data_IF_556648424571
#
_entry.id   IF_556648424571
#
_cell.length_a   1.000
_cell.length_b   1.000
_cell.length_c   1.000
_cell.angle_alpha   90.00
_cell.angle_beta   90.00
_cell.angle_gamma   90.00
#
_symmetry.space_group_name_H-M   'P 1'
#
loop_
_entity.id
_entity.type
_entity.pdbx_description
1 polymer ?
#
# COMPACT_ATOMS: atom_id res chain seq x y z
N UNK A 1 7.32 2.71 -6.85
CA UNK A 1 8.57 2.87 -7.68
C UNK A 1 8.22 2.16 -8.60
N UNK A 2 9.39 2.36 -9.70
CA UNK A 2 9.02 1.42 -11.03
C UNK A 2 9.79 -0.04 -10.16
N UNK A 3 10.63 -0.16 -9.57
CA UNK A 3 11.14 -2.04 -8.97
C UNK A 3 9.70 -2.67 -8.37
N UNK A 4 8.96 -2.10 -8.09
CA UNK A 4 7.59 -2.51 -7.02
C UNK A 4 6.59 -3.01 -8.28
N UNK A 5 6.56 -2.08 -9.60
CA UNK A 5 6.20 -2.65 -10.52
C UNK A 5 6.60 -3.63 -12.18
N UNK A 6 7.91 -3.81 -11.91
CA UNK A 6 8.22 -4.01 -13.06
C UNK A 6 8.54 -5.48 -12.92
N UNK A 7 8.41 -6.03 -12.33
CA UNK A 7 8.26 -7.63 -12.48
C UNK A 7 6.56 -8.15 -12.85
N UNK A 8 5.51 -7.20 -12.31
CA UNK A 8 4.41 -8.01 -12.32
C UNK A 8 4.01 -7.26 -14.12
N UNK A 9 4.81 -5.91 -14.45
CA UNK A 9 4.61 -6.00 -16.00
C UNK A 9 5.32 -6.50 -17.01
N UNK A 10 6.41 -7.94 -16.70
CA UNK A 10 7.00 -8.50 -17.00
C UNK A 10 6.14 -9.91 -17.71
N UNK A 11 5.64 -10.14 -16.38
CA UNK A 11 4.21 -11.24 -16.32
C UNK A 11 2.78 -11.59 -17.38
N UNK A 12 2.77 -10.08 -17.63
CA UNK A 12 1.50 -9.51 -18.39
C UNK A 12 1.43 -9.42 -19.70
N UNK A 13 0.55 -10.21 -20.07
CA UNK A 13 -0.14 -10.80 -21.46
C UNK A 13 -1.17 -9.82 -21.89
N UNK A 14 -0.76 -9.87 -23.29
CA UNK A 14 -1.80 -9.04 -24.03
C UNK A 14 -2.17 -7.51 -23.47
N UNK A 15 -0.84 -6.87 -23.72
CA UNK A 15 -0.98 -5.63 -22.79
C UNK A 15 -1.14 -4.55 -23.45
N UNK A 16 -1.84 -3.68 -23.39
CA UNK A 16 -2.06 -2.36 -23.73
C UNK A 16 -1.78 -1.21 -22.66
N UNK A 17 -0.77 -0.54 -23.57
CA UNK A 17 -0.01 0.64 -22.30
C UNK A 17 -1.13 2.07 -22.92
N UNK A 18 -1.48 3.05 -22.39
CA UNK A 18 -1.62 4.44 -21.96
C UNK A 18 -1.17 4.78 -20.74
N UNK A 19 -1.05 6.17 -21.37
CA UNK A 19 -0.41 7.40 -20.53
C UNK A 19 -1.62 8.30 -20.25
N UNK A 20 -2.14 8.62 -18.84
CA UNK A 20 -3.00 9.23 -18.45
C UNK A 20 -2.34 10.21 -17.03
N UNK A 21 -2.66 11.59 -17.05
CA UNK A 21 -2.37 12.15 -15.70
C UNK A 21 -0.89 11.90 -15.84
N UNK A 22 0.22 11.87 -16.67
CA UNK A 22 1.62 11.08 -16.70
C UNK A 22 2.21 9.75 -16.14
N UNK A 23 1.01 9.46 -15.74
CA UNK A 23 1.21 7.79 -14.89
C UNK A 23 0.77 6.47 -16.69
N UNK A 24 1.72 5.67 -16.47
CA UNK A 24 1.30 4.72 -17.47
C UNK A 24 0.41 3.69 -16.62
N UNK A 25 -0.59 3.33 -17.77
CA UNK A 25 -1.26 2.44 -17.10
C UNK A 25 -1.02 1.55 -17.87
N UNK A 26 -0.55 0.01 -17.82
CA UNK A 26 -0.70 -1.41 -18.14
C UNK A 26 -1.98 -2.50 -18.05
N UNK A 27 -3.09 -2.03 -18.96
CA UNK A 27 -3.87 -2.87 -18.87
C UNK A 27 -3.81 -4.34 -19.55
N UNK A 28 -4.45 -5.82 -18.67
CA UNK A 28 -3.75 -6.41 -19.51
C UNK A 28 -3.63 -7.90 -18.54
N UNK A 29 -3.77 -9.13 -18.71
CA UNK A 29 -3.63 -10.22 -18.61
C UNK A 29 -2.51 -10.89 -17.19
N UNK A 30 -2.81 -10.98 -16.17
CA UNK A 30 -1.74 -11.74 -15.10
C UNK A 30 -2.19 -13.02 -15.07
N UNK A 31 -1.36 -14.46 -15.74
CA UNK A 31 -2.42 -15.81 -15.54
C UNK A 31 -4.01 -15.37 -15.53
N UNK A 32 -4.38 -14.96 -17.15
CA UNK A 32 -5.86 -14.75 -17.42
C UNK A 32 -6.59 -14.13 -16.77
N UNK A 33 -6.05 -13.40 -15.46
CA UNK A 33 -6.94 -12.82 -14.81
C UNK A 33 -6.87 -10.95 -15.58
N UNK A 34 -7.85 -10.16 -15.60
CA UNK A 34 -7.52 -9.09 -16.10
C UNK A 34 -7.15 -8.21 -14.79
N UNK A 35 -6.06 -7.36 -15.49
CA UNK A 35 -4.93 -6.40 -14.10
C UNK A 35 -4.81 -5.38 -14.60
N UNK A 36 -4.76 -4.29 -14.31
CA UNK A 36 -4.14 -2.81 -14.85
C UNK A 36 -3.01 -2.15 -13.83
N UNK A 37 -1.90 -2.61 -14.22
CA UNK A 37 -0.58 -2.61 -13.34
C UNK A 37 -0.21 -1.18 -13.66
N UNK A 38 0.05 -0.08 -12.62
CA UNK A 38 0.35 0.74 -12.80
C UNK A 38 1.04 1.76 -11.60
N UNK A 39 2.46 2.62 -11.62
CA UNK A 39 3.01 3.20 -10.58
C UNK A 39 2.38 4.56 -10.94
N UNK A 40 1.90 4.61 -9.49
CA UNK A 40 1.16 6.11 -9.76
C UNK A 40 1.68 7.48 -8.75
N UNK A 41 3.43 6.93 -8.66
CA UNK A 41 4.31 8.10 -8.35
C UNK A 41 3.92 7.77 -6.73
N UNK A 42 5.19 9.34 -6.30
CA UNK A 42 5.18 9.41 -4.55
C UNK A 42 4.58 10.40 -4.36
N UNK A 43 3.33 10.15 -3.00
CA UNK A 43 2.67 10.88 -2.07
C UNK A 43 0.95 10.93 -2.67
N UNK A 44 0.27 12.02 -1.77
CA UNK A 44 -1.39 11.48 -1.93
C UNK A 44 -1.74 11.56 -2.75
N UNK A 45 -1.46 13.07 -3.48
CA UNK A 45 -1.90 13.56 -4.69
C UNK A 45 -2.30 12.29 -5.90
N UNK A 46 -0.94 11.94 -6.08
CA UNK A 46 -0.63 11.15 -7.42
C UNK A 46 -1.48 9.69 -6.80
N UNK A 47 -1.57 9.77 -5.55
CA UNK A 47 -1.84 8.18 -5.05
C UNK A 47 -3.63 7.77 -5.43
N UNK A 48 -4.13 9.31 -4.80
CA UNK A 48 -6.02 8.99 -5.03
C UNK A 48 -5.94 9.93 -6.26
N UNK A 49 -5.32 10.07 -7.79
CA UNK A 49 -5.77 10.22 -8.76
C UNK A 49 -5.65 9.11 -9.87
N UNK A 50 -4.51 8.48 -9.28
CA UNK A 50 -4.69 6.96 -10.30
C UNK A 50 -5.62 6.08 -9.48
N UNK A 51 -6.14 5.68 -8.28
CA UNK A 51 -6.87 5.29 -7.59
C UNK A 51 -8.40 5.68 -8.97
N UNK A 52 -8.79 7.12 -8.83
CA UNK A 52 -10.01 7.94 -9.41
C UNK A 52 -10.03 7.67 -11.02
N UNK A 53 -8.77 7.13 -12.03
CA UNK A 53 -8.43 6.92 -13.34
C UNK A 53 -8.34 5.55 -13.13
N UNK A 54 -8.22 4.42 -12.41
CA UNK A 54 -8.64 3.16 -12.49
C UNK A 54 -10.04 2.65 -12.36
N UNK A 55 -10.88 3.53 -11.13
CA UNK A 55 -12.38 3.42 -10.82
C UNK A 55 -12.99 3.92 -12.61
N UNK A 56 -12.53 5.32 -12.96
CA UNK A 56 -13.45 6.39 -13.85
C UNK A 56 -13.02 5.62 -15.24
N UNK A 57 -12.01 4.92 -15.78
CA UNK A 57 -11.47 4.49 -17.10
C UNK A 57 -11.23 3.25 -17.37
N UNK A 58 -10.72 2.69 -16.62
CA UNK A 58 -10.98 1.06 -16.46
C UNK A 58 -11.77 0.16 -15.73
N UNK A 59 -12.66 0.86 -14.79
CA UNK A 59 -13.36 0.15 -14.57
C UNK A 59 -13.48 -0.94 -13.51
N UNK A 60 -12.20 -0.80 -12.51
CA UNK A 60 -11.49 -2.12 -11.62
C UNK A 60 -13.08 -2.44 -10.58
N UNK A 61 -12.67 -3.73 -9.96
CA UNK A 61 -13.67 -4.00 -9.19
C UNK A 61 -12.77 -4.11 -7.48
N UNK A 62 -11.47 -4.42 -7.83
CA UNK A 62 -10.69 -4.21 -6.64
C UNK A 62 -9.36 -3.57 -6.48
N UNK A 63 -8.98 -2.80 -5.53
CA UNK A 63 -7.59 -2.36 -5.49
C UNK A 63 -6.60 -2.95 -4.61
N UNK A 64 -5.48 -3.32 -5.06
CA UNK A 64 -4.14 -3.62 -4.12
C UNK A 64 -2.95 -2.64 -4.38
N UNK A 65 -2.88 -2.36 -3.29
CA UNK A 65 -1.74 -1.27 -3.71
C UNK A 65 -0.63 -2.16 -2.81
N UNK A 66 0.65 -1.93 -3.93
CA UNK A 66 1.70 -2.49 -3.12
C UNK A 66 3.12 -1.88 -2.82
N UNK A 67 4.08 -1.92 -2.14
CA UNK A 67 5.31 -1.31 -1.77
C UNK A 67 5.80 -0.99 -0.96
N UNK A 68 6.74 -0.63 -0.58
CA UNK A 68 7.84 -0.50 0.91
C UNK A 68 7.07 0.37 1.75
N UNK A 69 7.71 0.35 3.08
CA UNK A 69 7.27 0.92 4.24
C UNK A 69 8.05 1.13 5.31
N UNK A 70 8.26 2.68 6.24
CA UNK A 70 9.37 1.83 7.53
C UNK A 70 8.28 1.48 8.55
N UNK A 71 9.30 0.54 8.99
CA UNK A 71 8.33 -0.23 10.14
C UNK A 71 8.05 0.58 11.71
N UNK A 72 6.88 0.31 12.24
CA UNK A 72 7.03 1.37 13.36
C UNK A 72 6.73 0.01 14.49
N UNK A 73 5.80 -0.96 14.32
CA UNK A 73 5.80 -2.05 15.06
C UNK A 73 7.21 -2.47 15.55
N UNK A 74 7.41 -2.92 16.76
CA UNK A 74 8.51 -3.24 17.53
C UNK A 74 8.66 -5.41 16.70
N UNK A 75 7.48 -5.45 16.72
CA UNK A 75 7.28 -6.84 15.98
C UNK A 75 7.79 -7.15 14.65
N UNK A 76 7.66 -6.38 13.68
CA UNK A 76 8.29 -6.13 12.39
C UNK A 76 9.86 -6.35 12.42
N UNK A 77 10.43 -7.06 11.18
CA UNK A 77 11.92 -6.68 10.98
C UNK A 77 11.89 -6.57 9.58
N UNK A 78 13.39 -5.88 9.27
CA UNK A 78 13.47 -5.17 7.07
C UNK A 78 13.51 -6.37 6.72
N UNK A 79 12.03 -6.94 6.04
CA UNK A 79 11.75 -7.54 5.02
C UNK A 79 10.87 -8.45 5.39
N UNK A 80 10.27 -8.04 6.48
CA UNK A 80 8.72 -8.77 7.06
C UNK A 80 7.80 -7.93 5.97
N UNK A 81 6.91 -8.34 5.43
CA UNK A 81 5.80 -7.84 4.91
C UNK A 81 4.07 -7.21 6.31
N UNK A 82 3.83 -6.22 5.92
CA UNK A 82 2.87 -5.72 6.80
C UNK A 82 1.29 -5.83 5.55
N UNK A 83 0.30 -6.23 5.76
CA UNK A 83 -0.92 -6.49 4.86
C UNK A 83 -2.15 -5.47 5.84
N UNK A 84 -2.66 -4.37 5.26
CA UNK A 84 -3.57 -3.71 6.20
C UNK A 84 -4.66 -4.37 6.69
N UNK A 85 -4.79 -3.90 7.91
CA UNK A 85 -6.48 -4.35 8.52
C UNK A 85 -7.14 -2.41 8.10
N UNK A 86 -6.51 -1.52 8.01
CA UNK A 86 -6.98 -0.15 8.18
C UNK A 86 -5.85 0.75 7.63
N UNK A 87 -6.37 1.82 6.83
CA UNK A 87 -4.97 2.88 6.99
C UNK A 87 -5.68 3.97 7.25
N UNK A 88 -4.70 5.32 7.03
CA UNK A 88 -5.19 6.81 8.07
C UNK A 88 -4.18 7.43 7.96
N UNK A 89 -5.04 8.56 7.75
CA UNK A 89 -3.59 10.13 7.15
C UNK A 89 -3.29 10.69 8.60
N UNK A 90 -2.23 10.28 8.55
CA UNK A 90 -1.26 10.40 9.78
C UNK A 90 -1.20 12.40 9.97
N UNK A 91 -0.74 13.15 8.39
CA UNK A 91 -0.76 14.43 8.68
C UNK A 91 -1.94 15.17 8.51
N UNK A 92 -2.92 14.68 8.45
CA UNK A 92 -4.38 15.11 8.65
C UNK A 92 -4.51 15.98 10.04
N UNK A 93 -4.28 16.99 10.42
CA UNK A 93 -4.71 17.55 11.43
C UNK A 93 -5.27 18.71 11.45
N UNK A 94 -6.86 19.15 12.33
CA UNK A 94 -7.54 19.80 12.18
C UNK A 94 -8.43 19.88 13.39
N UNK A 95 -7.58 19.47 14.77
CA UNK A 95 -8.18 19.39 15.78
C UNK A 95 -8.84 20.59 16.47
N UNK A 96 -7.69 21.78 16.18
CA UNK A 96 -8.21 22.98 16.48
C UNK A 96 -10.06 23.32 16.00
N UNK A 97 -10.31 22.39 15.12
CA UNK A 97 -11.92 22.35 14.65
C UNK A 97 -12.86 21.39 15.33
N UNK A 98 -12.35 21.00 16.45
CA UNK A 98 -12.99 20.03 17.18
C UNK A 98 -12.71 18.46 16.55
N UNK A 99 -11.95 18.30 15.65
CA UNK A 99 -12.14 17.16 15.09
C UNK A 99 -10.88 15.54 15.92
N UNK A 100 -11.10 14.99 15.86
CA UNK A 100 -9.60 13.92 16.33
C UNK A 100 -8.84 14.04 15.24
N UNK A 101 -7.49 13.92 15.66
CA UNK A 101 -6.19 13.59 15.23
C UNK A 101 -6.33 12.47 14.10
N UNK A 102 -5.96 12.84 12.53
CA UNK A 102 -6.08 12.22 11.45
C UNK A 102 -7.60 12.01 10.77
N UNK A 103 -8.68 12.63 11.42
CA UNK A 103 -9.95 12.45 11.03
C UNK A 103 -10.41 13.72 9.83
N UNK A 104 -11.02 13.19 8.72
CA UNK A 104 -10.72 14.07 7.24
C UNK A 104 -12.39 14.44 7.71
N UNK A 105 -12.81 15.85 7.57
CA UNK A 105 -13.93 16.62 7.81
C UNK A 105 -15.02 16.31 6.92
N UNK A 106 -15.97 15.53 7.57
CA UNK A 106 -16.72 15.35 6.03
C UNK A 106 -16.89 13.55 5.83
N UNK A 107 -15.74 12.60 6.85
CA UNK A 107 -15.57 11.50 6.27
C UNK A 107 -16.28 11.22 7.69
N UNK A 108 -17.37 9.92 8.05
CA UNK A 108 -17.60 9.62 8.97
C UNK A 108 -16.60 8.46 9.85
N UNK A 109 -15.56 8.13 9.24
CA UNK A 109 -14.82 6.88 9.75
C UNK A 109 -12.78 7.70 9.89
N UNK A 110 -12.47 7.56 11.08
CA UNK A 110 -11.35 7.60 11.66
C UNK A 110 -10.11 6.87 10.23
N UNK A 111 -10.21 5.81 9.86
CA UNK A 111 -9.57 5.33 9.29
C UNK A 111 -10.06 4.20 8.25
N UNK A 112 -9.95 3.85 7.32
CA UNK A 112 -10.65 3.65 5.86
C UNK A 112 -9.71 1.71 5.97
N UNK A 113 -10.95 1.10 6.60
CA UNK A 113 -11.28 -0.44 6.57
C UNK A 113 -10.51 -1.25 5.53
N UNK A 114 -9.62 -2.21 5.40
CA UNK A 114 -9.30 -3.01 4.03
C UNK A 114 -10.46 -4.24 4.01
N UNK A 115 -10.66 -4.25 2.51
CA UNK A 115 -11.62 -5.68 2.77
C UNK A 115 -11.00 -6.72 3.59
N UNK A 116 -11.64 -7.51 3.90
CA UNK A 116 -11.76 -8.10 5.12
C UNK A 116 -11.39 -9.88 4.29
N UNK A 117 -11.85 -10.10 2.93
CA UNK A 117 -11.76 -11.47 2.16
C UNK A 117 -10.00 -11.15 1.45
N UNK A 118 -10.03 -9.95 1.30
CA UNK A 118 -8.77 -9.44 0.31
C UNK A 118 -7.66 -9.49 0.96
N UNK A 119 -7.86 -9.08 2.54
CA UNK A 119 -6.57 -8.89 3.36
C UNK A 119 -6.33 -10.68 4.05
N UNK A 120 -7.26 -11.65 4.09
CA UNK A 120 -7.18 -12.22 4.20
C UNK A 120 -6.64 -13.74 3.48
N UNK A 121 -7.16 -13.56 2.18
CA UNK A 121 -6.40 -14.50 1.30
C UNK A 121 -5.16 -13.91 0.77
N UNK A 122 -4.79 -12.20 0.63
CA UNK A 122 -3.26 -11.96 0.68
C UNK A 122 -1.91 -12.70 2.10
N UNK A 123 -2.81 -12.92 3.35
CA UNK A 123 -1.82 -13.33 4.48
C UNK A 123 -1.84 -15.44 4.40
N UNK A 124 -2.70 -15.38 3.78
CA UNK A 124 -2.80 -17.12 2.77
C UNK A 124 -1.91 -17.18 2.06
N UNK A 125 -1.60 -16.58 1.00
CA UNK A 125 -0.47 -15.92 -0.38
C UNK A 125 0.90 -15.83 0.39
N UNK A 126 0.91 -15.27 1.04
CA UNK A 126 1.83 -14.94 1.41
C UNK A 126 2.85 -15.76 2.28
N UNK A 127 1.95 -16.49 3.21
CA UNK A 127 2.65 -17.59 4.26
C UNK A 127 2.85 -18.83 3.27
N UNK A 128 2.33 -18.92 2.16
CA UNK A 128 2.76 -20.17 0.82
C UNK A 128 3.74 -20.20 -0.04
N UNK A 129 3.34 -18.27 -0.19
CA UNK A 129 5.49 -18.17 -1.13
C UNK A 129 6.02 -18.10 -0.57
N UNK A 130 6.46 -17.03 0.26
CA UNK A 130 7.08 -16.50 1.35
C UNK A 130 7.27 -17.17 2.54
N UNK A 131 7.46 -18.37 2.72
CA UNK A 131 7.01 -19.22 4.01
C UNK A 131 8.13 -18.27 5.34
N UNK A 132 9.30 -18.54 4.57
CA UNK A 132 10.34 -17.72 5.91
C UNK A 132 10.39 -16.21 5.99
N UNK A 133 9.54 -15.42 5.75
CA UNK A 133 8.97 -14.17 5.68
C UNK A 133 7.48 -13.98 7.37
N UNK A 134 8.19 -12.92 8.14
CA UNK A 134 6.85 -12.98 9.01
C UNK A 134 5.58 -12.03 8.40
N UNK A 135 4.67 -12.53 8.50
CA UNK A 135 3.61 -11.96 7.84
C UNK A 135 2.47 -11.29 9.06
N UNK A 136 2.84 -9.90 9.39
CA UNK A 136 1.71 -9.04 10.05
C UNK A 136 0.42 -8.30 9.59
N UNK A 137 -0.86 -8.18 10.28
CA UNK A 137 -1.61 -7.85 10.11
C UNK A 137 -1.68 -6.50 10.57
N UNK A 138 -1.81 -5.48 10.13
CA UNK A 138 -1.66 -4.05 11.23
C UNK A 138 -2.07 -2.51 10.00
N UNK A 139 -2.21 -1.52 11.32
CA UNK A 139 -2.43 -0.20 10.93
C UNK A 139 -1.27 0.25 9.74
N UNK A 140 -1.45 0.85 8.66
CA UNK A 140 -0.73 1.81 7.78
C UNK A 140 -1.09 3.36 8.13
N UNK A 141 0.07 3.97 8.27
CA UNK A 141 -0.28 5.36 8.23
C UNK A 141 0.64 6.22 7.41
N UNK A 142 0.07 6.93 6.77
CA UNK A 142 0.50 7.86 5.34
C UNK A 142 0.75 9.28 5.70
N UNK A 143 1.64 9.95 4.74
CA UNK A 143 1.63 11.42 4.93
C UNK A 143 2.56 11.42 3.56
N UNK A 144 2.55 13.18 3.29
CA UNK A 144 3.44 13.44 2.25
C UNK A 144 4.98 13.63 3.19
N UNK A 145 5.52 12.66 4.02
CA UNK A 145 7.12 12.73 4.86
C UNK A 145 7.32 11.63 4.45
N UNK A 146 9.09 11.54 4.08
CA UNK A 146 9.73 10.49 4.87
C UNK A 146 10.08 10.60 6.03
N UNK A 147 9.90 9.32 6.91
CA UNK A 147 10.20 9.43 8.27
C UNK A 147 11.05 8.90 8.75
N UNK A 148 12.40 9.61 8.76
CA UNK A 148 13.69 9.43 9.53
C UNK A 148 14.16 9.96 11.00
N UNK A 149 12.90 10.73 11.46
CA UNK A 149 12.87 11.62 12.86
C UNK A 149 12.34 10.62 13.95
N UNK A 150 13.39 9.73 14.91
CA UNK A 150 12.74 9.42 16.45
C UNK A 150 11.38 9.97 16.80
N UNK A 151 11.55 11.27 16.81
CA UNK A 151 10.37 12.06 17.62
C UNK A 151 9.28 11.66 16.68
N UNK A 152 9.00 11.97 15.50
CA UNK A 152 8.32 11.62 14.57
C UNK A 152 7.76 10.22 14.61
N UNK A 153 8.84 9.36 14.57
CA UNK A 153 8.16 7.88 14.52
C UNK A 153 7.27 7.43 15.97
N UNK A 154 7.72 7.61 16.97
CA UNK A 154 7.54 7.88 18.35
C UNK A 154 5.48 8.53 18.51
N UNK A 155 5.62 9.43 18.07
CA UNK A 155 4.56 10.68 17.66
C UNK A 155 3.44 9.35 16.73
N UNK A 156 4.05 8.93 15.83
CA UNK A 156 3.21 8.02 14.81
C UNK A 156 2.78 6.69 15.52
N UNK A 157 3.63 6.06 16.58
CA UNK A 157 3.26 5.28 17.10
C UNK A 157 2.54 5.45 18.43
N UNK A 158 2.58 6.34 18.75
CA UNK A 158 1.71 6.89 20.14
C UNK A 158 0.49 7.14 20.51
N UNK A 159 0.18 8.30 19.17
CA UNK A 159 -0.85 9.05 18.97
C UNK A 159 -1.68 7.91 17.96
N UNK A 160 -1.31 7.32 17.01
CA UNK A 160 -1.94 6.99 15.79
C UNK A 160 -2.41 5.53 15.93
N UNK A 161 -1.02 4.91 16.90
CA UNK A 161 -1.07 3.62 17.07
C UNK A 161 -0.50 2.79 15.41
N UNK A 162 0.14 3.31 15.06
CA UNK A 162 0.80 2.69 13.25
C UNK A 162 1.51 1.69 13.66
N UNK A 163 1.25 0.86 12.68
CA UNK A 163 2.37 -0.51 12.52
C UNK A 163 3.65 -0.16 11.21
N UNK A 164 2.93 0.55 10.29
CA UNK A 164 3.79 1.04 9.39
C UNK A 164 3.80 2.28 9.02
N UNK A 165 4.40 3.29 8.25
CA UNK A 165 4.70 4.00 7.44
C UNK A 165 5.24 4.35 6.29
N UNK A 166 4.12 5.21 5.34
CA UNK A 166 4.48 5.81 4.17
C UNK A 166 3.90 6.45 3.46
N UNK A 167 3.97 6.90 1.85
CA UNK A 167 3.47 7.91 1.69
C UNK A 167 2.06 8.08 0.50
N UNK A 168 1.73 6.54 0.03
CA UNK A 168 0.11 6.28 -0.45
C UNK A 168 -1.14 6.30 -0.09
N UNK A 169 -0.81 4.77 0.90
CA UNK A 169 -1.54 3.73 0.97
C UNK A 169 -2.90 4.28 1.47
N UNK A 170 -3.12 5.76 2.24
CA UNK A 170 -4.12 5.98 3.01
C UNK A 170 -5.00 6.70 2.57
N UNK A 171 -4.29 7.84 1.39
CA UNK A 171 -4.87 8.18 -0.23
C UNK A 171 -5.29 7.28 -0.99
N UNK A 172 -4.65 6.29 -1.49
CA UNK A 172 -5.13 4.97 -1.84
C UNK A 172 -6.63 4.34 -1.17
N UNK A 173 -6.83 4.32 -0.06
CA UNK A 173 -7.87 3.52 0.95
C UNK A 173 -8.97 4.75 0.90
N UNK A 174 -8.47 5.99 1.03
CA UNK A 174 -9.69 7.04 1.01
C UNK A 174 -10.38 6.99 -0.43
N UNK A 175 -9.77 7.43 -1.54
CA UNK A 175 -10.17 7.07 -2.66
C UNK A 175 -11.17 5.59 -3.08
N UNK A 176 -10.44 4.64 -2.65
CA UNK A 176 -11.18 3.58 -2.78
C UNK A 176 -12.56 3.46 -2.59
N UNK A 177 -12.56 3.81 -0.87
CA UNK A 177 -13.65 3.85 0.19
C UNK A 177 -14.46 4.99 -0.58
N UNK A 178 -14.14 5.80 -0.46
CA UNK A 178 -14.94 7.20 -1.54
C UNK A 178 -15.73 6.34 -2.75
N UNK A 179 -14.57 5.60 -3.58
CA UNK A 179 -15.69 4.66 -4.56
C UNK A 179 -16.28 3.48 -4.34
N UNK A 180 -16.52 3.20 -3.14
CA UNK A 180 -16.87 1.56 -2.85
C UNK A 180 -16.25 0.46 -3.42
N UNK A 181 -14.73 0.40 -3.75
CA UNK A 181 -13.91 0.03 -4.11
C UNK A 181 -13.38 -1.00 -2.96
N UNK A 182 -13.63 -2.22 -3.06
CA UNK A 182 -12.55 -2.93 -2.05
C UNK A 182 -11.52 -2.82 -2.07
N UNK A 183 -10.51 -2.79 -1.18
CA UNK A 183 -8.91 -2.73 -1.39
C UNK A 183 -8.10 -3.26 -0.11
N UNK A 184 -6.81 -3.80 -0.30
CA UNK A 184 -5.80 -4.20 0.32
C UNK A 184 -4.86 -3.88 -0.04
N UNK A 185 -3.55 -2.94 1.27
CA UNK A 185 -2.50 -2.58 1.05
C UNK A 185 -1.38 -3.09 1.43
N UNK A 186 -0.17 -3.93 0.89
CA UNK A 186 0.69 -4.65 1.21
C UNK A 186 1.84 -4.27 1.15
N UNK A 187 2.45 -4.19 2.35
CA UNK A 187 3.96 -3.32 2.48
C UNK A 187 5.45 -4.40 2.90
N UNK A 188 6.25 -4.24 1.77
CA UNK A 188 7.62 -4.86 2.47
C UNK A 188 8.05 -3.67 3.50
N UNK A 189 8.78 -4.14 4.79
CA UNK A 189 9.34 -3.59 5.42
C UNK A 189 11.20 -3.03 5.29
N UNK A 190 11.25 -2.00 4.66
CA UNK A 190 13.04 -1.20 4.26
C UNK A 190 13.59 -1.19 4.86
N UNK A 191 13.13 -0.31 6.11
CA UNK A 191 13.37 0.30 7.11
C UNK A 191 12.52 0.48 8.65
N UNK A 192 12.88 0.93 9.53
CA UNK A 192 12.50 0.80 11.22
C UNK A 192 12.06 2.69 11.10
N UNK A 193 11.74 3.13 9.66
CA UNK A 193 11.78 4.56 9.90
C UNK A 193 11.93 5.92 11.71
N UNK A 194 13.13 5.56 11.17
CA UNK A 194 14.35 6.35 12.66
C UNK A 194 15.11 6.78 11.92
N UNK A 195 16.49 7.24 12.97
CA UNK A 195 17.67 7.51 11.66
C UNK A 195 18.74 6.91 11.06
N UNK A 196 18.37 5.59 11.44
CA UNK A 196 18.59 5.15 9.99
C UNK A 196 18.15 4.35 8.83
N UNK A 197 16.88 4.95 8.80
CA UNK A 197 15.69 5.01 7.30
C UNK A 197 16.73 5.17 5.93
N UNK A 198 17.83 6.43 6.05
CA UNK A 198 18.14 7.04 5.19
C UNK A 198 19.33 5.61 4.49
N UNK A 199 19.70 5.33 5.16
CA UNK A 199 21.14 4.19 4.72
C UNK A 199 20.56 2.84 4.21
N UNK A 200 19.28 2.60 5.77
CA UNK A 200 18.41 0.81 5.04
C UNK A 200 17.90 1.53 3.93
N UNK A 201 16.99 1.70 3.88
CA UNK A 201 15.83 2.33 2.67
C UNK A 201 16.49 1.79 1.42
N UNK A 202 17.85 2.51 0.81
CA UNK A 202 18.61 1.92 -0.50
C UNK A 202 19.00 0.70 -0.43
N UNK A 203 19.27 0.23 0.56
CA UNK A 203 20.08 -1.11 1.00
C UNK A 203 18.72 -2.22 0.93
N UNK A 204 17.60 -2.19 0.99
CA UNK A 204 17.08 -2.79 1.28
C UNK A 204 15.14 -3.14 0.45
N UNK A 205 15.28 -1.65 0.08
CA UNK A 205 14.25 -1.68 -0.86
C UNK A 205 14.10 -2.35 -1.90
N UNK A 206 15.17 -3.24 -2.64
CA UNK A 206 15.29 -3.76 -4.27
C UNK A 206 14.91 -5.38 -3.44
N UNK A 207 15.12 -5.97 -2.39
CA UNK A 207 15.00 -7.35 -1.51
C UNK A 207 13.46 -7.01 -1.17
N UNK A 208 12.97 -6.41 -0.47
CA UNK A 208 11.46 -5.83 -0.11
C UNK A 208 10.38 -6.00 -1.36
N UNK A 209 11.39 -5.14 -2.27
CA UNK A 209 9.73 -5.04 -3.57
C UNK A 209 9.60 -7.00 -4.13
N UNK A 210 10.71 -7.33 -3.98
CA UNK A 210 10.96 -8.85 -4.84
C UNK A 210 9.45 -9.54 -3.72
N UNK A 211 9.93 -9.71 -2.64
CA UNK A 211 8.85 -10.23 -1.96
C UNK A 211 7.42 -10.03 -1.70
N UNK A 212 7.24 -8.69 -2.04
CA UNK A 212 6.00 -7.86 -2.32
C UNK A 212 5.66 -8.50 -4.09
N UNK A 213 6.39 -8.36 -5.20
CA UNK A 213 5.79 -8.83 -6.26
C UNK A 213 5.20 -10.34 -6.92
N UNK A 214 6.08 -11.30 -6.04
CA UNK A 214 5.76 -12.13 -5.82
C UNK A 214 4.70 -12.84 -4.82
N UNK A 215 4.31 -12.11 -3.80
CA UNK A 215 3.23 -12.28 -3.29
C UNK A 215 1.85 -11.79 -4.21
N UNK A 216 1.87 -10.36 -4.22
CA UNK A 216 0.88 -10.20 -5.25
C UNK A 216 0.51 -10.84 -6.60
N UNK A 217 1.68 -11.43 -6.94
CA UNK A 217 1.41 -11.87 -8.38
C UNK A 217 0.77 -13.47 -8.18
N UNK A 218 1.16 -13.86 -6.86
CA UNK A 218 0.46 -15.37 -6.67
C UNK A 218 -1.13 -14.86 -5.83
N UNK A 219 -1.18 -13.96 -5.57
CA UNK A 219 -2.04 -13.08 -4.88
C UNK A 219 -3.32 -13.00 -5.76
N UNK A 220 -3.12 -12.16 -7.05
CA UNK A 220 -3.76 -11.76 -8.10
C UNK A 220 -4.32 -13.59 -8.78
N UNK A 221 -2.94 -14.15 -8.61
CA UNK A 221 -3.79 -15.63 -9.37
C UNK A 221 -4.78 -16.18 -8.91
N UNK A 222 -4.90 -16.32 -7.20
CA UNK A 222 -5.98 -16.66 -6.59
C UNK A 222 -7.35 -16.29 -7.34
N UNK A 223 -7.56 -15.45 -7.32
CA UNK A 223 -9.05 -15.03 -8.00
C UNK A 223 -9.04 -15.90 -9.40
N UNK A 224 -8.73 -16.39 -9.70
CA UNK A 224 -9.43 -17.37 -10.86
C UNK A 224 -9.76 -18.83 -10.73
N UNK A 225 -9.50 -18.96 -9.30
CA UNK A 225 -9.96 -20.19 -8.75
C UNK A 225 -11.28 -19.93 -7.82
N UNK A 226 -11.92 -18.81 -7.87
CA UNK A 226 -13.21 -18.42 -7.46
C UNK A 226 -14.24 -18.50 -8.79
#
# INVERSE_FOLDING_TARGET
>A
MELEVATLKQELTQVVCKNVAGMEFYDGLLDKVPVVVVRCGVGKVNAAMCVQILNDVYQVSHVINTGVAGGLNAGLDIGDILISNAALQHDMNVEPLGYALGQIPGIDTLSFPADTQMKNDAIACCKNVNPDINVMEGLVVSGDQFIAEQSVREHLIRDFHGDCAEMEGAAIAQAAYLNKLPFVIIRAISDKADHSAQMDYPTFEKQATKHCAKLVSAFVKSYQAK
#
